data_IF_860099439834
#
_entry.id   IF_860099439834
#
_cell.length_a   1.000
_cell.length_b   1.000
_cell.length_c   1.000
_cell.angle_alpha   90.00
_cell.angle_beta   90.00
_cell.angle_gamma   90.00
#
_symmetry.space_group_name_H-M   'P 1'
#
loop_
_entity.id
_entity.type
_entity.pdbx_description
1 polymer ?
#
# COMPACT_ATOMS: atom_id res chain seq x y z
N UNK A 1 6.86 10.72 -11.70
CA UNK A 1 6.88 9.06 -10.97
C UNK A 1 6.62 9.57 -9.53
N UNK A 2 5.27 8.72 -9.29
CA UNK A 2 5.08 8.71 -7.92
C UNK A 2 6.17 7.87 -7.30
N UNK A 3 6.82 8.33 -6.30
CA UNK A 3 7.80 7.33 -5.12
C UNK A 3 6.98 7.13 -3.98
N UNK A 4 6.69 5.82 -3.81
CA UNK A 4 5.95 5.72 -2.14
C UNK A 4 6.96 5.14 -1.42
N UNK A 5 7.07 5.64 -0.52
CA UNK A 5 7.61 4.54 0.65
C UNK A 5 7.18 4.18 1.47
N UNK A 6 7.51 2.76 1.37
CA UNK A 6 7.61 1.47 2.13
C UNK A 6 8.23 1.12 3.28
N UNK A 7 7.15 1.21 4.86
CA UNK A 7 8.30 1.26 5.62
C UNK A 7 8.07 -0.67 5.98
N UNK A 8 9.38 -1.74 6.66
CA UNK A 8 8.97 -2.48 6.61
C UNK A 8 9.81 -2.39 8.32
N UNK A 9 9.09 -2.93 9.49
CA UNK A 9 8.96 -3.12 10.79
C UNK A 9 9.13 -4.70 10.76
N UNK A 10 10.18 -5.03 12.19
CA UNK A 10 10.87 -6.30 12.12
C UNK A 10 9.88 -6.21 13.37
N UNK A 11 8.89 -7.68 13.27
CA UNK A 11 8.34 -8.09 14.77
C UNK A 11 9.32 -9.39 15.00
N UNK A 12 8.87 -9.66 16.33
CA UNK A 12 9.24 -10.89 17.03
C UNK A 12 8.64 -12.47 16.63
N UNK A 13 7.77 -11.77 15.81
CA UNK A 13 6.54 -12.83 15.15
C UNK A 13 6.33 -12.57 13.78
N UNK A 14 7.38 -11.88 13.11
CA UNK A 14 7.85 -11.61 11.38
C UNK A 14 8.36 -10.44 11.00
N UNK A 15 7.67 -9.80 9.59
CA UNK A 15 8.05 -8.59 9.69
C UNK A 15 6.54 -8.28 9.07
N UNK A 16 6.27 -6.95 9.23
CA UNK A 16 5.06 -6.00 8.89
C UNK A 16 5.67 -4.87 7.72
N UNK A 17 4.73 -5.17 6.35
CA UNK A 17 5.35 -3.54 5.56
C UNK A 17 4.15 -3.23 5.55
N UNK A 18 4.05 -2.04 5.30
CA UNK A 18 3.16 -0.75 4.89
C UNK A 18 3.64 0.54 3.97
N UNK A 19 2.90 1.16 3.21
CA UNK A 19 2.79 1.98 2.55
C UNK A 19 2.53 3.42 3.32
N UNK A 20 3.73 4.37 3.14
CA UNK A 20 3.25 5.59 3.75
C UNK A 20 2.68 6.40 2.66
N UNK A 21 2.02 7.12 3.50
CA UNK A 21 1.15 8.58 2.40
C UNK A 21 0.26 7.54 1.81
N UNK A 22 -0.22 6.65 1.88
CA UNK A 22 -1.61 5.89 1.36
C UNK A 22 -2.28 5.74 2.98
N UNK A 23 -3.57 5.64 3.07
CA UNK A 23 -4.23 5.77 3.93
C UNK A 23 -5.25 4.14 3.74
N UNK A 24 -4.61 3.34 4.47
CA UNK A 24 -5.79 2.53 5.29
C UNK A 24 -6.06 1.15 4.67
N UNK A 25 -5.42 0.60 3.73
CA UNK A 25 -5.68 -0.66 2.73
C UNK A 25 -4.85 -1.37 2.61
N UNK A 26 -3.34 -1.38 2.68
CA UNK A 26 -2.30 -1.90 1.93
C UNK A 26 -1.39 -2.33 2.80
N UNK A 27 -1.23 -3.74 3.64
CA UNK A 27 -0.49 -3.73 4.79
C UNK A 27 -0.24 -5.33 4.42
N UNK A 28 1.50 -5.91 4.23
CA UNK A 28 2.03 -7.22 3.92
C UNK A 28 2.65 -7.58 5.50
N UNK A 29 2.34 -8.89 5.69
CA UNK A 29 3.49 -9.54 6.11
C UNK A 29 4.01 -11.09 5.68
N UNK A 30 4.98 -11.39 6.57
CA UNK A 30 5.77 -12.59 6.17
C UNK A 30 7.23 -12.51 7.04
N UNK A 31 7.40 -13.82 6.94
CA UNK A 31 8.45 -14.17 8.04
C UNK A 31 9.65 -14.31 7.52
N UNK A 32 9.82 -13.12 6.16
CA UNK A 32 11.11 -12.78 5.63
C UNK A 32 11.05 -11.37 5.39
N UNK A 33 11.98 -10.50 5.06
CA UNK A 33 11.62 -9.29 4.56
C UNK A 33 11.21 -9.18 3.10
N UNK A 34 11.48 -9.93 2.52
CA UNK A 34 11.63 -10.10 1.44
C UNK A 34 10.23 -10.60 0.14
N UNK A 35 9.58 -11.48 1.70
CA UNK A 35 7.92 -11.86 1.52
C UNK A 35 7.31 -10.57 2.24
N UNK A 36 7.43 -9.85 3.21
CA UNK A 36 6.79 -8.77 3.42
C UNK A 36 6.48 -7.73 2.24
N UNK A 37 8.00 -7.52 1.58
CA UNK A 37 8.29 -6.24 0.58
C UNK A 37 7.39 -6.63 -0.50
N UNK A 38 7.08 -8.11 -1.15
CA UNK A 38 6.94 -8.64 -2.11
C UNK A 38 5.05 -8.55 -1.62
N UNK A 39 4.42 -9.23 -1.09
CA UNK A 39 3.09 -8.83 -0.32
C UNK A 39 2.39 -7.21 -0.83
N UNK A 40 3.28 -6.01 0.33
CA UNK A 40 2.87 -5.40 0.05
C UNK A 40 3.47 -4.01 -1.63
N UNK A 41 3.97 -4.94 -2.18
CA UNK A 41 3.75 -4.55 -3.49
C UNK A 41 2.74 -5.01 -4.42
N UNK A 42 2.66 -5.79 -4.43
CA UNK A 42 1.00 -6.67 -5.26
C UNK A 42 0.08 -5.77 -4.75
N UNK A 43 -0.45 -5.52 -3.56
CA UNK A 43 -1.29 -5.23 -2.78
C UNK A 43 -1.13 -3.91 -3.52
N UNK A 44 -0.30 -2.95 -3.39
CA UNK A 44 -0.28 -1.39 -3.78
C UNK A 44 -0.53 -1.87 -5.37
N UNK A 45 -0.12 -2.08 -6.10
CA UNK A 45 -0.58 -2.85 -7.76
C UNK A 45 -1.97 -2.78 -7.84
N UNK A 46 -2.48 -3.83 -7.08
CA UNK A 46 -3.97 -4.41 -7.04
C UNK A 46 -4.93 -2.75 -6.47
N UNK A 47 -4.37 -2.38 -5.41
CA UNK A 47 -4.83 -1.07 -5.19
C UNK A 47 -5.20 0.41 -6.15
N UNK A 48 -3.74 0.27 -6.67
CA UNK A 48 -4.00 1.58 -7.81
C UNK A 48 -4.66 0.84 -8.53
N UNK A 49 -4.69 -0.18 -9.26
CA UNK A 49 -5.59 -1.32 -10.51
C UNK A 49 -6.88 -0.93 -9.91
N UNK A 50 -7.50 -1.26 -8.57
CA UNK A 50 -8.42 -1.41 -8.38
C UNK A 50 -9.09 0.16 -7.90
N UNK A 51 -8.45 0.88 -7.64
CA UNK A 51 -8.94 2.43 -6.62
C UNK A 51 -8.31 3.55 -7.49
N UNK A 52 -7.31 3.31 -7.90
CA UNK A 52 -6.64 4.42 -8.83
C UNK A 52 -7.25 4.83 -10.20
N UNK A 53 -8.49 3.88 -10.67
CA UNK A 53 -9.55 3.60 -11.66
C UNK A 53 -10.55 4.26 -11.14
N UNK A 54 -10.88 5.28 -9.77
CA UNK A 54 -11.78 6.41 -9.79
C UNK A 54 -11.70 6.87 -10.76
N UNK A 55 -12.90 7.24 -11.53
CA UNK A 55 -12.44 8.26 -12.49
C UNK A 55 -12.46 9.75 -12.40
N UNK A 56 -11.51 10.77 -12.24
CA UNK A 56 -11.26 11.93 -12.02
C UNK A 56 -12.66 12.43 -12.59
N UNK A 57 -13.38 12.87 -11.70
CA UNK A 57 -14.41 13.46 -11.37
C UNK A 57 -13.98 15.27 -11.66
N UNK A 58 -14.36 15.96 -12.77
CA UNK A 58 -13.86 17.18 -12.15
C UNK A 58 -15.22 17.73 -11.71
N UNK A 59 -15.14 18.25 -10.41
CA UNK A 59 -16.07 18.84 -9.80
C UNK A 59 -17.29 18.39 -8.95
N UNK A 60 -17.52 18.93 -7.95
CA UNK A 60 -19.03 19.04 -6.80
C UNK A 60 -18.99 17.44 -6.00
N UNK A 61 -19.14 17.05 -5.17
CA UNK A 61 -19.91 18.13 -4.23
C UNK A 61 -19.59 18.53 -2.80
N UNK A 62 -18.92 19.60 -1.87
CA UNK A 62 -20.24 19.95 -0.78
C UNK A 62 -20.22 19.43 0.79
N UNK A 63 -19.41 19.93 1.38
CA UNK A 63 -19.55 20.28 2.83
C UNK A 63 -19.13 18.45 4.08
#
# INVERSE_FOLDING_TARGET
>A
MSTIKIIVEKHSDGYVAYPLGIKGVVVGEGNTYEEALTDVKSALQFHIETFGRMPKKPGFYQF
#
